data_IF_952200829883
#
_entry.id   IF_952200829883
#
_cell.length_a   1.000
_cell.length_b   1.000
_cell.length_c   1.000
_cell.angle_alpha   90.00
_cell.angle_beta   90.00
_cell.angle_gamma   90.00
#
_symmetry.space_group_name_H-M   'P 1'
#
loop_
_entity.id
_entity.type
_entity.pdbx_description
1 polymer ?
#
# COMPACT_ATOMS: atom_id res chain seq x y z
N UNK A 1 16.74 -2.29 11.43
CA UNK A 1 17.15 -3.42 10.98
C UNK A 1 16.35 -4.58 11.26
N UNK A 2 16.31 -5.81 10.51
CA UNK A 2 15.62 -6.91 9.83
C UNK A 2 14.29 -6.37 9.24
N UNK A 3 13.91 -5.26 8.96
CA UNK A 3 12.47 -5.04 8.43
C UNK A 3 12.44 -5.47 6.88
N UNK A 4 13.75 -4.90 6.41
CA UNK A 4 13.70 -5.19 5.10
C UNK A 4 13.66 -6.76 4.40
N UNK A 5 13.22 -6.95 3.25
CA UNK A 5 13.40 -8.51 2.56
C UNK A 5 13.87 -7.96 1.13
N UNK A 6 15.29 -7.83 1.11
CA UNK A 6 15.78 -7.41 -0.44
C UNK A 6 16.29 -8.92 -1.01
N UNK A 7 14.79 -9.13 -2.01
CA UNK A 7 15.28 -9.97 -3.25
C UNK A 7 15.15 -9.51 -4.45
N UNK A 8 16.47 -9.37 -5.62
CA UNK A 8 16.46 -8.88 -6.58
C UNK A 8 16.52 -10.25 -7.78
N UNK A 9 15.07 -10.40 -8.61
CA UNK A 9 14.98 -10.80 -9.38
C UNK A 9 16.45 -11.38 -10.39
N UNK A 10 16.44 -12.81 -10.54
CA UNK A 10 17.46 -13.06 -11.49
C UNK A 10 17.70 -12.41 -12.82
N UNK A 11 18.76 -12.44 -13.82
CA UNK A 11 18.92 -12.04 -14.54
C UNK A 11 18.02 -12.27 -16.07
N UNK A 12 17.93 -11.07 -16.54
CA UNK A 12 16.46 -11.03 -17.59
C UNK A 12 16.71 -12.24 -18.45
N UNK A 13 16.09 -12.93 -19.08
CA UNK A 13 15.83 -13.99 -19.49
C UNK A 13 15.88 -15.32 -18.88
N UNK A 14 16.49 -15.27 -17.67
CA UNK A 14 16.99 -16.62 -16.60
C UNK A 14 16.07 -16.39 -15.53
N UNK A 15 15.15 -15.24 -15.55
CA UNK A 15 14.17 -15.21 -13.91
C UNK A 15 13.41 -16.62 -13.76
N UNK A 16 13.94 -17.13 -12.65
CA UNK A 16 12.67 -18.05 -12.07
C UNK A 16 11.49 -17.33 -11.51
N UNK A 17 10.52 -17.92 -11.43
CA UNK A 17 9.55 -17.45 -10.37
C UNK A 17 9.48 -17.08 -9.26
N UNK A 18 8.73 -15.73 -8.74
CA UNK A 18 9.55 -15.52 -7.45
C UNK A 18 8.61 -16.23 -6.29
N UNK A 19 9.57 -16.88 -5.25
CA UNK A 19 8.89 -17.72 -4.34
C UNK A 19 8.21 -17.22 -3.12
N UNK A 20 7.07 -15.80 -2.81
CA UNK A 20 6.25 -15.43 -2.40
C UNK A 20 5.12 -15.68 -2.35
N UNK A 21 4.28 -16.51 -1.91
CA UNK A 21 3.56 -16.90 -2.05
C UNK A 21 2.15 -16.16 -0.79
N UNK A 22 3.04 -15.89 0.27
CA UNK A 22 1.97 -15.09 1.20
C UNK A 22 2.48 -13.91 1.82
N UNK A 23 1.96 -12.73 2.29
CA UNK A 23 1.60 -11.23 2.61
C UNK A 23 3.43 -11.10 3.39
N UNK A 24 3.27 -12.12 4.29
CA UNK A 24 4.59 -12.46 5.58
C UNK A 24 6.07 -12.69 5.04
N UNK A 25 5.82 -13.74 3.61
CA UNK A 25 7.08 -14.47 3.01
C UNK A 25 8.14 -13.80 3.23
N UNK A 26 9.47 -14.11 3.78
CA UNK A 26 10.80 -13.47 3.81
C UNK A 26 11.47 -13.96 2.59
N UNK A 27 12.11 -13.52 1.83
CA UNK A 27 12.19 -14.28 0.40
C UNK A 27 13.81 -13.85 0.05
N UNK A 28 14.47 -13.05 0.58
CA UNK A 28 15.44 -12.13 0.68
C UNK A 28 16.34 -12.00 2.07
N UNK A 29 17.32 -11.06 1.18
CA UNK A 29 18.17 -10.62 2.92
C UNK A 29 17.80 -9.34 3.30
N UNK A 30 18.39 -9.01 4.78
CA UNK A 30 17.99 -7.93 5.78
C UNK A 30 18.90 -6.60 5.37
N UNK A 31 19.73 -7.03 4.15
CA UNK A 31 20.72 -5.72 3.63
C UNK A 31 21.14 -5.36 2.85
N UNK A 32 21.33 -4.59 1.67
CA UNK A 32 21.79 -4.85 0.21
C UNK A 32 23.50 -4.58 0.54
N UNK A 33 24.17 -6.16 0.23
CA UNK A 33 25.67 -6.50 0.18
C UNK A 33 25.93 -5.57 -0.61
N UNK A 34 27.26 -4.90 -0.60
CA UNK A 34 28.23 -4.03 -1.27
C UNK A 34 29.52 -4.30 -1.23
N UNK A 35 30.23 -4.36 -2.56
CA UNK A 35 31.40 -4.42 -1.95
C UNK A 35 32.19 -2.96 -1.37
N UNK A 36 32.97 -2.90 -0.47
CA UNK A 36 33.27 -2.17 -0.03
C UNK A 36 34.41 -1.40 -0.57
N UNK A 37 34.88 -1.77 -1.36
CA UNK A 37 36.01 -1.11 -2.63
C UNK A 37 35.32 -0.03 -3.16
N UNK A 38 34.14 0.00 -3.29
CA UNK A 38 33.39 0.61 -4.16
C UNK A 38 32.75 1.83 -3.37
N UNK A 39 33.00 2.04 -2.13
CA UNK A 39 32.39 2.95 -1.08
C UNK A 39 33.81 4.01 -0.73
N UNK A 40 33.15 4.84 -1.41
CA UNK A 40 34.37 6.46 -1.30
C UNK A 40 33.62 6.90 -0.39
N UNK A 41 33.24 7.08 0.17
CA UNK A 41 32.67 7.84 1.97
C UNK A 41 31.68 7.31 2.39
N UNK A 42 31.33 7.88 3.62
CA UNK A 42 30.23 8.16 4.55
C UNK A 42 29.75 8.81 5.16
N UNK A 43 28.90 9.26 4.65
CA UNK A 43 28.43 11.19 4.83
C UNK A 43 27.57 10.41 6.22
N UNK A 44 27.73 11.26 7.40
CA UNK A 44 26.47 10.82 8.55
C UNK A 44 25.84 12.18 8.56
N UNK A 45 24.44 11.79 8.60
CA UNK A 45 23.39 13.07 8.66
C UNK A 45 22.80 12.80 9.63
N UNK A 46 21.85 13.44 9.93
CA UNK A 46 20.61 13.71 11.29
C UNK A 46 19.45 14.32 10.44
N UNK A 47 19.03 14.18 9.16
CA UNK A 47 17.91 14.73 8.39
C UNK A 47 16.67 13.76 9.00
N UNK A 48 15.45 14.37 9.24
CA UNK A 48 14.40 13.80 9.53
C UNK A 48 14.05 13.56 7.92
N UNK A 49 13.31 12.53 7.55
CA UNK A 49 12.35 12.54 6.64
C UNK A 49 10.57 13.87 6.09
N UNK A 50 10.17 14.19 4.65
CA UNK A 50 9.46 15.18 4.88
C UNK A 50 8.47 14.43 5.28
N UNK A 51 7.29 14.94 6.29
CA UNK A 51 6.12 14.45 6.19
C UNK A 51 5.35 14.22 5.30
N UNK A 52 4.05 13.55 5.41
CA UNK A 52 2.88 13.37 4.23
C UNK A 52 1.90 14.66 4.71
N UNK A 53 1.68 15.15 3.62
CA UNK A 53 0.40 16.21 3.86
C UNK A 53 -0.77 15.71 3.75
N UNK A 54 -1.01 14.48 3.92
CA UNK A 54 -2.39 13.71 3.90
C UNK A 54 -3.24 14.73 4.80
N UNK A 55 -4.56 14.90 4.74
CA UNK A 55 -5.40 15.56 5.63
C UNK A 55 -6.53 14.95 6.24
N UNK A 56 -7.13 14.86 7.28
CA UNK A 56 -8.22 14.44 7.78
C UNK A 56 -9.41 13.99 6.73
N UNK A 57 -9.97 12.91 6.85
CA UNK A 57 -11.62 13.17 6.13
C UNK A 57 -12.29 13.77 5.98
N UNK A 58 -12.56 13.99 5.00
CA UNK A 58 -13.61 15.42 5.13
C UNK A 58 -14.97 14.58 4.49
N UNK A 59 -16.48 15.30 5.04
CA UNK A 59 -17.75 14.48 4.87
C UNK A 59 -17.69 13.76 3.25
N UNK A 60 -17.40 14.26 2.28
CA UNK A 60 -17.46 13.45 1.15
C UNK A 60 -16.67 12.24 1.03
N UNK A 61 -15.47 12.33 1.42
CA UNK A 61 -14.29 11.18 2.04
C UNK A 61 -14.52 10.00 2.73
N UNK A 62 -15.53 10.12 3.88
CA UNK A 62 -16.46 9.49 4.38
C UNK A 62 -17.39 8.47 4.06
N UNK A 63 -17.95 9.58 3.17
CA UNK A 63 -19.13 8.86 2.28
C UNK A 63 -18.70 8.03 1.40
N UNK A 64 -17.55 8.05 0.49
CA UNK A 64 -16.64 7.52 -0.50
C UNK A 64 -16.78 6.10 0.35
N UNK A 65 -16.18 6.46 1.88
CA UNK A 65 -15.55 5.05 2.10
C UNK A 65 -16.67 4.30 2.41
N UNK A 66 -17.52 4.77 3.14
CA UNK A 66 -18.83 3.76 3.22
C UNK A 66 -19.66 3.15 1.95
N UNK A 67 -19.60 3.81 1.28
CA UNK A 67 -19.98 3.08 -0.13
C UNK A 67 -18.99 1.67 -0.13
N UNK A 68 -17.72 1.92 -0.15
CA UNK A 68 -16.71 0.79 -0.74
C UNK A 68 -16.75 -0.32 0.60
N UNK A 69 -16.96 0.18 1.67
CA UNK A 69 -17.21 -0.96 2.74
C UNK A 69 -18.64 -1.40 2.76
N UNK A 70 -19.79 -0.81 2.40
CA UNK A 70 -21.02 -1.72 2.44
C UNK A 70 -20.85 -2.52 1.15
N UNK A 71 -19.84 -1.89 -0.17
CA UNK A 71 -19.88 -2.91 -1.39
C UNK A 71 -19.24 -4.37 -0.58
N UNK A 72 -18.16 -3.87 0.02
CA UNK A 72 -17.20 -5.14 0.22
C UNK A 72 -18.04 -6.29 1.27
N UNK A 73 -18.61 -5.40 2.27
CA UNK A 73 -19.68 -6.47 3.42
C UNK A 73 -20.98 -6.87 2.11
N UNK A 74 -21.41 -6.51 1.18
CA UNK A 74 -22.30 -7.27 0.23
C UNK A 74 -21.40 -8.46 -0.15
N UNK A 75 -20.23 -7.83 -1.03
CA UNK A 75 -19.12 -9.12 -1.30
C UNK A 75 -19.02 -10.71 -0.67
N UNK A 76 -18.70 -10.45 1.05
CA UNK A 76 -19.02 -11.16 2.33
C UNK A 76 -20.24 -11.69 2.43
N UNK A 77 -21.48 -11.21 2.58
CA UNK A 77 -22.56 -11.35 2.68
C UNK A 77 -23.14 -12.75 1.61
N UNK A 78 -23.08 -11.87 -0.13
CA UNK A 78 -23.05 -13.56 -1.15
C UNK A 78 -21.77 -14.34 -1.09
N UNK A 79 -21.11 -14.71 -0.70
CA UNK A 79 -19.90 -15.29 -0.10
C UNK A 79 -18.84 -15.05 -1.22
N UNK A 80 -18.13 -13.92 -1.94
CA UNK A 80 -17.45 -13.82 -2.89
C UNK A 80 -15.99 -13.50 -1.69
N UNK A 81 -16.30 -12.74 -0.63
CA UNK A 81 -15.36 -12.69 0.33
C UNK A 81 -15.81 -12.70 1.75
N UNK A 82 -14.56 -12.83 2.70
CA UNK A 82 -14.95 -13.55 3.44
C UNK A 82 -14.69 -11.92 4.98
N UNK A 83 -14.87 -11.88 5.89
CA UNK A 83 -14.31 -10.84 6.77
C UNK A 83 -13.11 -10.71 6.68
N UNK A 84 -12.27 -11.12 6.54
CA UNK A 84 -10.72 -11.47 6.45
C UNK A 84 -10.30 -10.41 4.76
N UNK A 85 -11.20 -10.34 3.95
CA UNK A 85 -11.16 -9.91 2.56
C UNK A 85 -9.71 -10.81 2.16
N UNK A 86 -9.45 -10.06 0.84
CA UNK A 86 -7.98 -10.34 0.73
C UNK A 86 -7.02 -9.34 1.02
N UNK A 87 -6.11 -9.51 0.92
CA UNK A 87 -5.04 -8.69 1.03
C UNK A 87 -5.48 -7.22 0.32
N UNK A 88 -4.79 -6.24 1.38
CA UNK A 88 -5.46 -4.73 1.05
C UNK A 88 -4.27 -3.83 0.12
N UNK A 89 -4.26 -3.27 -0.99
CA UNK A 89 -3.43 -1.89 -1.61
C UNK A 89 -4.03 -0.94 -1.52
N UNK A 90 -3.58 0.08 -0.74
CA UNK A 90 -4.33 1.46 -1.06
C UNK A 90 -3.79 2.52 -1.51
N UNK A 91 -3.72 3.45 -2.23
CA UNK A 91 -2.64 3.99 -3.12
C UNK A 91 -2.61 5.74 -1.85
N UNK A 92 -1.72 6.41 -2.40
CA UNK A 92 -1.13 7.68 -1.72
C UNK A 92 -2.89 8.78 -2.00
N UNK A 93 -3.09 9.04 -0.81
CA UNK A 93 -4.22 10.16 -0.56
C UNK A 93 -4.99 10.62 0.68
N UNK A 94 -5.69 11.18 0.54
CA UNK A 94 -6.37 11.28 1.57
C UNK A 94 -7.70 10.18 1.35
N UNK A 95 -8.39 10.52 0.24
CA UNK A 95 -9.45 9.04 -0.26
C UNK A 95 -9.16 7.98 0.37
N UNK A 96 -7.42 7.35 0.15
CA UNK A 96 -7.66 6.03 0.13
C UNK A 96 -6.88 6.04 1.45
N UNK A 97 -6.99 6.89 2.48
CA UNK A 97 -6.45 6.81 3.47
C UNK A 97 -7.77 6.83 4.38
N UNK A 98 -8.91 7.54 3.88
CA UNK A 98 -10.36 7.85 4.24
C UNK A 98 -11.18 6.43 4.26
N UNK A 99 -10.64 5.53 3.15
CA UNK A 99 -11.05 4.31 3.12
C UNK A 99 -10.70 3.23 4.31
N UNK A 100 -9.32 3.04 3.92
CA UNK A 100 -8.52 2.48 5.25
C UNK A 100 -9.07 2.69 6.70
N UNK A 101 -9.21 4.28 7.07
CA UNK A 101 -9.37 4.15 8.33
C UNK A 101 -10.77 3.87 8.59
N UNK A 102 -11.86 4.03 8.01
CA UNK A 102 -13.28 3.61 7.90
C UNK A 102 -13.54 1.64 8.28
N UNK A 103 -12.16 0.70 8.13
CA UNK A 103 -12.28 -0.27 8.37
C UNK A 103 -12.03 -0.25 9.83
N UNK A 104 -11.66 0.80 10.37
CA UNK A 104 -11.57 0.62 12.02
C UNK A 104 -12.94 0.59 12.51
N UNK A 105 -14.16 0.67 11.71
CA UNK A 105 -15.61 0.59 12.64
C UNK A 105 -16.26 -0.57 12.05
N UNK A 106 -15.62 -1.08 11.23
CA UNK A 106 -16.30 -2.12 10.34
C UNK A 106 -15.76 -3.29 11.07
N UNK A 107 -16.88 -5.02 10.77
CA UNK A 107 -16.72 -5.98 11.18
C UNK A 107 -15.70 -6.80 10.34
N UNK A 108 -14.88 -6.09 9.84
CA UNK A 108 -13.32 -7.05 9.12
C UNK A 108 -12.37 -7.06 10.07
N UNK A 109 -11.57 -8.32 9.88
CA UNK A 109 -10.71 -8.81 11.09
C UNK A 109 -9.54 -9.14 10.25
N UNK A 110 -8.76 -9.45 11.05
CA UNK A 110 -7.44 -10.37 10.38
C UNK A 110 -6.85 -9.96 9.06
N UNK A 111 -6.86 -8.45 9.00
CA UNK A 111 -6.73 -7.86 7.57
C UNK A 111 -5.04 -8.17 7.55
N UNK A 112 -4.70 -8.04 5.87
CA UNK A 112 -3.93 -8.12 5.67
C UNK A 112 -3.47 -7.06 4.73
N UNK A 113 -2.49 -6.59 4.92
CA UNK A 113 -1.68 -5.35 3.70
C UNK A 113 -0.89 -5.78 2.56
N UNK A 114 -0.52 -5.44 1.82
CA UNK A 114 0.68 -5.93 0.58
C UNK A 114 0.55 -4.32 -0.03
N UNK A 115 1.05 -2.86 -0.09
CA UNK A 115 0.82 -1.96 -0.74
C UNK A 115 2.64 -1.57 -1.47
N UNK A 116 2.57 -0.36 -2.09
CA UNK A 116 3.81 0.49 -1.99
C UNK A 116 3.85 1.15 -1.06
N UNK A 117 3.18 1.67 -0.51
CA UNK A 117 3.32 2.21 0.67
C UNK A 117 2.37 2.80 1.56
N UNK A 118 2.61 2.24 2.97
CA UNK A 118 2.12 3.10 4.44
C UNK A 118 1.86 3.85 4.60
N UNK A 119 0.42 4.13 5.06
CA UNK A 119 0.13 5.33 5.43
C UNK A 119 -0.82 5.85 6.57
N UNK A 120 -1.13 6.47 7.93
CA UNK A 120 -1.63 6.46 8.85
C UNK A 120 -2.21 5.80 9.01
N UNK A 121 -3.60 5.39 8.31
CA UNK A 121 -4.71 4.43 8.50
C UNK A 121 -3.86 2.93 8.82
N UNK A 122 -3.04 2.72 7.93
CA UNK A 122 -2.96 1.38 8.21
C UNK A 122 -2.17 1.22 9.49
N UNK A 123 -1.94 2.18 10.44
CA UNK A 123 -0.30 1.73 11.70
C UNK A 123 -1.98 1.96 12.95
N UNK A 124 -2.84 2.51 12.67
CA UNK A 124 -4.00 3.18 13.21
C UNK A 124 -4.49 1.36 13.03
N UNK A 125 -5.15 0.73 11.77
CA UNK A 125 -5.51 -0.55 11.74
C UNK A 125 -4.94 -1.58 13.18
N UNK A 126 -3.44 -1.74 12.61
CA UNK A 126 -2.43 -2.13 13.66
C UNK A 126 -2.78 -1.96 14.64
N UNK A 127 -2.42 -0.63 15.03
CA UNK A 127 -2.76 -0.51 16.66
C UNK A 127 -3.77 -0.98 17.91
N UNK A 128 -5.22 -1.00 16.97
CA UNK A 128 -6.58 -1.96 16.63
C UNK A 128 -6.68 -3.44 16.75
N UNK A 129 -5.57 -3.66 16.56
CA UNK A 129 -5.49 -5.48 16.07
C UNK A 129 -6.10 -5.77 15.25
N UNK A 130 -7.03 -4.79 13.86
CA UNK A 130 -7.69 -5.27 12.57
C UNK A 130 -6.64 -5.66 11.38
N UNK A 131 -5.33 -5.02 11.33
CA UNK A 131 -4.24 -5.68 10.35
C UNK A 131 -3.27 -6.64 11.37
N UNK A 132 -3.00 -7.86 11.18
CA UNK A 132 -2.27 -8.42 11.59
C UNK A 132 -0.37 -8.36 10.58
N UNK A 133 -0.52 -7.91 9.23
CA UNK A 133 0.80 -7.82 8.40
C UNK A 133 0.46 -6.78 7.96
N UNK A 134 1.22 -5.75 7.34
CA UNK A 134 1.74 -5.30 6.37
C UNK A 134 3.14 -5.22 5.44
N UNK A 135 2.99 -5.56 3.85
CA UNK A 135 4.06 -5.47 3.05
C UNK A 135 3.94 -4.20 2.43
N UNK A 136 4.75 -3.61 2.67
CA UNK A 136 5.16 -2.36 1.17
C UNK A 136 6.95 -2.61 0.60
N UNK A 137 6.90 -1.29 -0.16
CA UNK A 137 7.73 -0.10 -0.02
C UNK A 137 8.68 0.74 0.68
N UNK A 138 7.66 1.98 0.95
CA UNK A 138 8.46 2.59 2.16
C UNK A 138 6.25 2.81 2.81
N UNK A 139 7.39 3.98 3.97
CA UNK A 139 6.41 4.02 4.79
C UNK A 139 6.17 5.84 4.98
N UNK A 140 5.05 6.42 4.83
CA UNK A 140 4.95 7.90 4.49
C UNK A 140 3.69 8.36 5.17
N UNK A 141 4.15 9.19 6.32
CA UNK A 141 3.66 9.42 7.53
C UNK A 141 3.12 10.55 7.75
N UNK A 142 2.34 11.04 7.98
CA UNK A 142 1.66 12.58 8.78
C UNK A 142 2.96 12.86 9.85
N UNK A 143 3.06 13.84 10.36
CA UNK A 143 4.45 14.55 11.39
C UNK A 143 4.11 13.80 12.52
N UNK A 144 2.84 14.02 12.88
CA UNK A 144 2.06 13.35 14.06
C UNK A 144 2.56 11.57 14.21
N UNK A 145 2.06 11.51 12.90
CA UNK A 145 1.90 9.69 12.90
C UNK A 145 3.62 9.33 12.76
N UNK A 146 4.25 10.19 12.37
CA UNK A 146 5.65 9.93 12.30
C UNK A 146 6.17 9.86 13.66
N UNK A 147 5.98 10.82 14.37
CA UNK A 147 6.52 10.92 15.87
C UNK A 147 6.01 9.50 16.52
N UNK A 148 4.70 9.28 16.41
CA UNK A 148 3.89 8.16 17.15
C UNK A 148 4.34 6.63 16.93
N UNK A 149 5.15 6.65 15.58
CA UNK A 149 5.84 4.82 14.89
C UNK A 149 6.71 4.90 15.28
N UNK A 150 8.05 5.99 15.32
CA UNK A 150 9.00 5.93 14.76
C UNK A 150 9.66 6.54 16.77
N UNK A 151 8.98 6.57 17.57
CA UNK A 151 8.77 6.61 19.28
C UNK A 151 8.53 5.70 19.52
N UNK A 152 8.12 4.39 18.86
CA UNK A 152 7.68 3.18 19.36
C UNK A 152 7.98 1.94 18.18
N UNK A 153 8.89 2.10 17.76
CA UNK A 153 8.78 1.21 16.47
C UNK A 153 8.79 -0.16 16.65
N UNK A 154 9.42 -0.93 17.67
CA UNK A 154 9.61 -1.89 17.85
C UNK A 154 8.25 -2.78 18.00
N UNK A 155 6.66 -2.17 18.50
CA UNK A 155 5.85 -2.80 18.41
C UNK A 155 5.60 -3.18 17.40
N UNK A 156 5.79 -3.21 15.85
CA UNK A 156 5.05 -3.05 14.42
C UNK A 156 6.33 -3.80 14.01
N UNK A 157 7.93 -4.26 14.47
CA UNK A 157 8.30 -5.07 14.18
C UNK A 157 8.22 -6.18 13.62
N UNK A 158 7.60 -6.98 14.02
CA UNK A 158 7.58 -8.52 13.61
C UNK A 158 6.07 -8.61 12.82
N UNK A 159 5.30 -7.49 12.61
CA UNK A 159 4.31 -6.93 11.87
C UNK A 159 4.06 -6.22 10.33
N UNK A 160 5.42 -6.05 10.22
CA UNK A 160 5.77 -5.10 8.76
C UNK A 160 6.82 -5.82 7.88
N UNK A 161 6.99 -5.72 6.71
CA UNK A 161 7.67 -6.39 5.62
C UNK A 161 8.02 -5.05 4.97
N UNK A 162 9.38 -4.40 4.65
CA UNK A 162 9.97 -3.67 3.31
C UNK A 162 10.31 -4.42 2.07
N UNK A 163 10.40 -4.47 1.31
CA UNK A 163 10.56 -4.65 -0.27
C UNK A 163 10.54 -3.49 -0.64
N UNK A 164 11.47 -4.19 -2.52
CA UNK A 164 11.72 -3.57 -3.11
C UNK A 164 10.42 -3.17 -3.90
N UNK A 165 10.96 -2.13 -4.79
CA UNK A 165 9.38 -1.72 -5.36
C UNK A 165 9.12 -2.79 -6.46
N UNK A 166 10.32 -3.59 -7.02
CA UNK A 166 10.09 -4.17 -7.98
C UNK A 166 9.48 -5.16 -7.48
N UNK A 167 9.68 -5.68 -5.93
CA UNK A 167 8.44 -6.94 -5.37
C UNK A 167 7.12 -6.42 -4.81
N UNK A 168 6.98 -5.28 -4.48
CA UNK A 168 5.72 -4.98 -3.47
C UNK A 168 4.55 -4.27 -4.79
N UNK A 169 5.45 -4.31 -5.89
CA UNK A 169 4.44 -4.28 -7.22
C UNK A 169 4.35 -4.55 -8.43
N UNK A 170 5.18 -6.10 -7.83
CA UNK A 170 5.01 -7.26 -8.93
C UNK A 170 4.14 -7.61 -9.40
N UNK A 171 3.98 -8.03 -10.86
CA UNK A 171 2.55 -8.48 -11.40
C UNK A 171 2.09 -9.53 -10.85
N UNK A 172 2.83 -10.46 -10.93
CA UNK A 172 3.25 -11.79 -10.77
C UNK A 172 2.47 -12.07 -9.01
N UNK A 173 2.82 -11.32 -8.37
CA UNK A 173 2.61 -11.41 -6.67
C UNK A 173 1.45 -10.57 -6.35
N UNK A 174 0.96 -9.28 -7.27
CA UNK A 174 -0.04 -9.11 -6.87
C UNK A 174 -1.56 -9.93 -7.60
N UNK A 175 -1.50 -10.29 -8.57
CA UNK A 175 -2.24 -11.42 -9.16
C UNK A 175 -2.47 -12.68 -8.10
N UNK A 176 -1.03 -13.53 -7.55
CA UNK A 176 -1.31 -14.67 -6.80
C UNK A 176 -1.88 -14.32 -5.27
N UNK A 177 -1.46 -13.21 -4.63
CA UNK A 177 -1.84 -12.67 -3.49
C UNK A 177 -3.24 -12.27 -4.09
N UNK A 178 -3.97 -12.33 -5.14
CA UNK A 178 -5.31 -11.62 -5.11
C UNK A 178 -6.00 -10.40 -4.45
N UNK A 179 -4.99 -9.25 -4.56
CA UNK A 179 -5.21 -7.82 -4.02
C UNK A 179 -6.25 -7.51 -4.10
N UNK A 180 -6.70 -6.74 -3.41
CA UNK A 180 -7.91 -5.62 -3.56
C UNK A 180 -7.43 -4.71 -3.35
N UNK A 181 -7.51 -3.48 -5.07
CA UNK A 181 -6.37 -3.02 -5.13
C UNK A 181 -7.25 -1.53 -4.90
N UNK A 182 -7.61 -0.44 -4.12
CA UNK A 182 -8.12 0.69 -3.50
C UNK A 182 -6.92 2.55 -4.80
N UNK A 183 -7.53 2.67 -5.66
CA UNK A 183 -6.66 3.90 -6.08
C UNK A 183 -7.43 5.24 -6.09
N UNK A 184 -6.83 6.33 -6.23
CA UNK A 184 -7.54 7.45 -6.54
C UNK A 184 -7.27 7.81 -7.94
N UNK A 185 -8.66 8.31 -8.79
CA UNK A 185 -9.09 9.21 -10.10
C UNK A 185 -8.90 10.86 -9.79
N UNK A 186 -8.53 11.03 -11.26
CA UNK A 186 -8.24 12.41 -11.13
C UNK A 186 -9.27 12.71 -12.00
N UNK A 187 -10.05 11.91 -12.90
CA UNK A 187 -11.12 11.95 -13.27
C UNK A 187 -11.53 10.78 -14.32
N UNK A 188 -13.16 10.18 -14.71
CA UNK A 188 -13.17 8.86 -14.63
C UNK A 188 -14.14 9.81 -16.56
N UNK A 189 -14.12 8.92 -17.36
CA UNK A 189 -14.91 9.40 -18.34
C UNK A 189 -16.46 8.11 -18.22
N UNK A 190 -17.10 7.95 -18.92
CA UNK A 190 -18.55 7.19 -18.95
C UNK A 190 -18.50 5.39 -19.19
N UNK A 191 -17.02 5.50 -19.87
CA UNK A 191 -17.03 3.98 -20.32
C UNK A 191 -16.14 3.32 -19.23
N UNK A 192 -15.92 4.24 -18.20
CA UNK A 192 -14.71 3.60 -16.86
C UNK A 192 -13.28 3.51 -17.73
N UNK A 193 -12.98 4.38 -18.47
CA UNK A 193 -11.86 4.96 -18.34
C UNK A 193 -11.09 6.07 -17.43
N UNK A 194 -10.03 5.82 -16.79
CA UNK A 194 -9.63 6.39 -15.56
C UNK A 194 -8.14 7.03 -16.07
N UNK A 195 -8.37 8.45 -15.72
CA UNK A 195 -7.05 9.06 -15.40
C UNK A 195 -6.41 9.76 -14.49
N UNK A 196 -5.55 9.48 -14.25
CA UNK A 196 -4.80 9.42 -12.50
C UNK A 196 -3.40 10.45 -12.84
N UNK A 197 -3.13 10.81 -13.58
CA UNK A 197 -1.89 11.73 -14.10
C UNK A 197 -2.26 12.87 -14.63
N UNK A 198 -3.27 13.47 -15.82
CA UNK A 198 -2.98 14.92 -16.75
C UNK A 198 -4.22 15.82 -16.08
N UNK A 199 -4.24 16.79 -15.53
CA UNK A 199 -4.94 17.36 -15.19
C UNK A 199 -5.61 18.09 -16.93
N UNK A 200 -6.79 18.25 -17.58
CA UNK A 200 -7.24 18.27 -18.79
C UNK A 200 -6.30 18.06 -19.76
N UNK A 201 -5.33 16.44 -19.21
CA UNK A 201 -4.91 15.78 -20.64
C UNK A 201 -3.06 16.37 -20.94
N UNK A 202 -3.25 17.72 -20.39
CA UNK A 202 -1.83 18.42 -20.22
C UNK A 202 -1.29 18.34 -19.52
N UNK A 203 -1.49 18.87 -18.26
CA UNK A 203 -0.16 19.33 -17.10
C UNK A 203 -0.40 17.89 -16.20
N UNK A 204 0.79 17.65 -16.09
CA UNK A 204 1.14 16.62 -14.84
C UNK A 204 0.56 16.67 -13.92
N UNK A 205 0.25 15.81 -12.78
CA UNK A 205 -0.01 15.80 -11.55
C UNK A 205 1.08 15.33 -10.50
N UNK A 206 1.31 13.83 -10.63
CA UNK A 206 2.52 13.26 -9.61
C UNK A 206 3.22 12.16 -10.50
N UNK A 207 2.22 11.43 -11.25
CA UNK A 207 2.49 10.58 -12.14
C UNK A 207 1.58 9.00 -12.03
N UNK A 208 1.59 8.43 -13.13
CA UNK A 208 0.95 6.95 -12.50
C UNK A 208 0.99 6.03 -11.58
N UNK A 209 2.74 6.17 -10.96
CA UNK A 209 3.47 5.44 -10.00
C UNK A 209 2.57 3.95 -10.09
N UNK A 210 2.83 3.42 -8.95
CA UNK A 210 2.30 1.69 -8.81
C UNK A 210 0.92 1.69 -9.39
N UNK A 211 -0.19 2.34 -10.19
CA UNK A 211 -1.44 2.53 -9.85
C UNK A 211 -1.83 1.49 -10.98
N UNK A 212 -0.59 1.60 -12.04
CA UNK A 212 -1.11 -0.05 -13.39
C UNK A 212 -0.81 -1.15 -13.15
N UNK A 213 0.21 -0.92 -12.16
CA UNK A 213 0.52 -1.85 -11.67
C UNK A 213 -0.25 -3.31 -10.86
N UNK A 214 -1.28 -2.37 -9.53
CA UNK A 214 -1.92 -3.43 -8.74
C UNK A 214 -3.52 -3.18 -9.51
N UNK A 215 -3.83 -1.96 -10.46
CA UNK A 215 -5.18 -2.04 -11.09
C UNK A 215 -5.64 -3.28 -12.51
N UNK A 216 -4.05 -3.57 -12.56
CA UNK A 216 -4.25 -5.00 -13.57
C UNK A 216 -4.42 -5.87 -13.16
N UNK A 217 -3.51 -6.20 -12.25
CA UNK A 217 -3.34 -7.65 -11.43
C UNK A 217 -4.34 -7.83 -10.60
N UNK A 218 -4.60 -6.92 -10.08
CA UNK A 218 -5.26 -7.15 -8.63
C UNK A 218 -6.39 -8.16 -8.92
N UNK A 219 -6.92 -8.75 -7.70
CA UNK A 219 -8.37 -9.58 -7.79
C UNK A 219 -9.51 -8.52 -7.84
N UNK A 220 -9.77 -7.06 -7.47
CA UNK A 220 -10.28 -6.39 -7.46
C UNK A 220 -9.83 -5.14 -7.67
N UNK A 221 -9.84 -4.18 -9.07
CA UNK A 221 -9.65 -2.81 -8.92
C UNK A 221 -10.40 -2.16 -8.54
N UNK A 222 -10.48 -1.14 -7.50
CA UNK A 222 -11.60 0.14 -7.41
C UNK A 222 -11.08 1.27 -7.63
N UNK A 223 -11.65 1.93 -8.28
CA UNK A 223 -11.26 3.68 -8.09
C UNK A 223 -12.35 4.41 -7.77
N UNK A 224 -11.59 5.61 -7.14
CA UNK A 224 -12.15 6.33 -6.02
C UNK A 224 -11.66 8.07 -6.14
N UNK A 225 -12.94 8.52 -6.78
CA UNK A 225 -12.44 10.35 -6.49
C UNK A 225 -14.15 10.92 -5.96
N UNK A 226 -14.06 12.08 -5.85
CA UNK A 226 -15.11 13.26 -5.66
C UNK A 226 -15.53 13.28 -6.99
N UNK A 227 -17.10 13.63 -6.87
CA UNK A 227 -17.83 13.90 -7.87
C UNK A 227 -17.78 15.08 -8.84
N UNK A 228 -17.26 16.04 -7.80
CA UNK A 228 -17.35 17.55 -8.27
C UNK A 228 -16.35 17.86 -7.43
#
# INVERSE_FOLDING_TARGET
EGLHDLYEPGKQGERLPIPLVKTDDRIGTIGIPIDPEKVKGIVFTNQLDSPSTIVPPDEETVIMAQHLIEFLREEVKIGRLTNRLAPLQSGIGSVANAVLHGMLDSEFEDLEVYSEVLQDAVFDLMDVGKVNFASCCSITLSEEKMQQVFSNFEKYRDKLMMRPQEISNHPEIIRRLGLISINTALELDIYGNVNSTHVLGTKMMNGIGGSGDFARNARLAIFVTKSI
#
